data_IF_198416527310
#
_entry.id   IF_198416527310
#
_cell.length_a   1.000
_cell.length_b   1.000
_cell.length_c   1.000
_cell.angle_alpha   90.00
_cell.angle_beta   90.00
_cell.angle_gamma   90.00
#
_symmetry.space_group_name_H-M   'P 1'
#
loop_
_entity.id
_entity.type
_entity.pdbx_description
1 polymer ?
#
# COMPACT_ATOMS: atom_id res chain seq x y z
N UNK A 1 3.90 -24.69 -0.21
CA UNK A 1 3.04 -23.24 0.39
C UNK A 1 3.45 -22.20 1.06
N UNK A 2 3.88 -22.60 2.19
CA UNK A 2 4.50 -21.58 2.96
C UNK A 2 6.13 -21.17 2.81
N UNK A 3 6.81 -22.13 1.87
CA UNK A 3 8.44 -21.70 1.21
C UNK A 3 8.09 -21.03 0.09
N UNK A 4 7.29 -20.87 -1.15
CA UNK A 4 6.92 -20.65 -1.71
C UNK A 4 6.61 -19.14 -1.28
N UNK A 5 5.66 -19.25 -0.20
CA UNK A 5 5.40 -17.35 -0.21
C UNK A 5 6.21 -16.66 0.77
N UNK A 6 7.51 -17.80 1.35
CA UNK A 6 8.35 -16.87 1.94
C UNK A 6 9.43 -16.11 0.67
N UNK A 7 9.63 -17.16 -0.53
CA UNK A 7 10.78 -17.36 -1.32
C UNK A 7 9.93 -15.90 -1.77
N UNK A 8 8.43 -15.73 -2.41
CA UNK A 8 7.82 -14.68 -3.13
C UNK A 8 8.07 -12.76 -2.16
N UNK A 9 7.78 -13.50 -0.87
CA UNK A 9 7.75 -12.52 0.04
C UNK A 9 9.76 -11.76 0.33
N UNK A 10 10.78 -12.79 -0.49
CA UNK A 10 12.42 -12.60 -0.14
C UNK A 10 12.17 -11.60 -1.42
N UNK A 11 11.86 -12.31 -2.40
CA UNK A 11 12.14 -12.02 -4.31
C UNK A 11 11.49 -10.17 -4.14
N UNK A 12 9.91 -9.76 -3.31
CA UNK A 12 9.48 -8.72 -3.02
C UNK A 12 10.34 -7.74 -2.59
N UNK A 13 11.24 -7.93 -1.30
CA UNK A 13 11.83 -7.04 -0.98
C UNK A 13 12.93 -6.80 -1.44
N UNK A 14 13.74 -7.79 -2.30
CA UNK A 14 14.75 -7.47 -3.26
C UNK A 14 14.41 -6.82 -4.24
N UNK A 15 13.20 -6.97 -4.83
CA UNK A 15 12.82 -5.80 -6.00
C UNK A 15 12.29 -4.57 -5.19
N UNK A 16 11.87 -4.23 -4.31
CA UNK A 16 11.53 -3.07 -4.23
C UNK A 16 12.95 -2.47 -3.79
N UNK A 17 14.46 -3.24 -3.08
CA UNK A 17 15.76 -2.56 -2.66
C UNK A 17 16.62 -2.26 -4.19
N UNK A 18 16.25 -2.62 -5.41
CA UNK A 18 16.01 -2.58 -6.87
C UNK A 18 15.93 -1.55 -7.26
N UNK A 19 14.37 -1.19 -6.90
CA UNK A 19 13.28 -0.30 -7.70
C UNK A 19 13.07 -1.28 -9.29
N UNK A 20 12.39 -0.07 -10.07
CA UNK A 20 11.86 -0.72 -11.29
C UNK A 20 13.35 -0.45 -12.17
N UNK A 21 13.00 -1.10 -13.06
CA UNK A 21 13.41 -1.56 -14.59
C UNK A 21 13.46 -0.44 -15.27
N UNK A 22 14.88 0.21 -16.11
CA UNK A 22 14.16 1.09 -17.13
C UNK A 22 13.09 0.47 -18.27
N UNK A 23 12.41 1.17 -18.48
CA UNK A 23 11.24 1.51 -18.99
C UNK A 23 9.97 0.63 -18.35
N UNK A 24 10.05 0.23 -17.64
CA UNK A 24 9.12 -0.45 -16.41
C UNK A 24 8.37 1.19 -15.61
N UNK A 25 7.30 0.95 -15.80
CA UNK A 25 6.15 1.68 -15.05
C UNK A 25 6.53 1.77 -13.50
N UNK A 26 6.93 2.38 -12.95
CA UNK A 26 7.08 2.50 -11.26
C UNK A 26 6.04 2.20 -10.69
N UNK A 27 4.77 2.91 -10.64
CA UNK A 27 3.53 2.92 -10.09
C UNK A 27 3.05 1.00 -9.97
N UNK A 28 2.87 0.57 -11.45
CA UNK A 28 2.60 -0.99 -11.66
C UNK A 28 3.66 -2.19 -10.60
N UNK A 29 5.19 -1.53 -10.35
CA UNK A 29 6.29 -1.93 -10.14
C UNK A 29 5.95 -2.16 -8.37
N UNK A 30 5.59 -0.52 -8.07
CA UNK A 30 5.13 -0.32 -6.67
C UNK A 30 4.57 -1.50 -5.92
N UNK A 31 3.18 -1.51 -6.75
CA UNK A 31 1.88 -2.28 -6.10
C UNK A 31 2.27 -4.11 -6.32
N UNK A 32 2.86 -4.57 -7.76
CA UNK A 32 3.67 -6.01 -7.73
C UNK A 32 4.44 -6.12 -5.96
N UNK A 33 5.50 -4.89 -5.88
CA UNK A 33 6.03 -5.37 -4.35
C UNK A 33 5.20 -5.47 -3.26
N UNK A 34 4.33 -4.64 -3.22
CA UNK A 34 3.50 -4.93 -2.44
C UNK A 34 2.77 -6.17 -1.93
N UNK A 35 2.34 -6.31 -3.53
CA UNK A 35 1.44 -7.65 -3.44
C UNK A 35 2.66 -8.90 -2.83
N UNK A 36 3.93 -8.74 -3.48
CA UNK A 36 4.72 -10.25 -3.15
C UNK A 36 4.89 -10.25 -1.68
N UNK A 37 5.23 -8.60 -0.74
CA UNK A 37 6.10 -8.48 0.23
C UNK A 37 4.27 -9.26 1.29
N UNK A 38 3.75 -8.52 1.12
CA UNK A 38 1.98 -8.11 1.94
C UNK A 38 1.10 -9.28 2.14
N UNK A 39 0.73 -8.73 0.05
CA UNK A 39 -0.50 -9.60 0.16
C UNK A 39 -0.22 -11.07 -0.07
N UNK A 40 0.70 -11.63 -0.47
CA UNK A 40 1.38 -13.06 -0.42
C UNK A 40 1.10 -13.75 1.18
N UNK A 41 1.29 -13.06 2.34
CA UNK A 41 1.20 -13.44 3.30
C UNK A 41 -0.34 -13.25 4.21
N UNK A 42 -1.20 -12.62 3.88
CA UNK A 42 -2.32 -12.25 3.81
C UNK A 42 -3.30 -13.55 2.72
N UNK A 43 -3.22 -13.83 1.74
CA UNK A 43 -3.14 -14.94 0.86
C UNK A 43 -2.98 -15.86 1.47
N UNK A 44 -1.90 -16.34 2.12
CA UNK A 44 -1.43 -17.51 2.51
C UNK A 44 -2.38 -17.65 3.83
N UNK A 45 -2.50 -16.78 4.25
CA UNK A 45 -2.90 -16.92 5.79
C UNK A 45 -4.84 -17.36 4.85
N UNK A 46 -5.73 -16.42 4.20
CA UNK A 46 -6.51 -17.17 4.04
C UNK A 46 -6.76 -18.13 3.27
N UNK A 47 -6.03 -18.68 2.32
CA UNK A 47 -6.04 -20.17 1.73
C UNK A 47 -6.11 -21.06 3.06
N UNK A 48 -4.93 -21.00 3.89
CA UNK A 48 -4.94 -22.05 5.26
C UNK A 48 -5.72 -21.96 5.85
N UNK A 49 -6.74 -21.00 6.18
CA UNK A 49 -7.79 -20.67 7.12
C UNK A 49 -8.95 -21.58 6.21
N UNK A 50 -9.31 -22.05 4.63
CA UNK A 50 -10.24 -22.64 3.60
C UNK A 50 -9.63 -24.00 4.28
N UNK A 51 -7.99 -24.57 3.91
CA UNK A 51 -7.59 -26.05 4.27
C UNK A 51 -7.83 -26.13 5.47
N UNK A 52 -7.38 -25.56 6.87
CA UNK A 52 -7.58 -26.10 7.98
C UNK A 52 -9.01 -26.51 8.24
N UNK A 53 -10.10 -25.92 7.82
CA UNK A 53 -11.57 -25.62 8.26
C UNK A 53 -11.92 -27.06 7.67
N UNK A 54 -11.89 -27.33 6.45
CA UNK A 54 -11.97 -28.34 5.41
C UNK A 54 -13.12 -28.09 4.22
N UNK A 55 -12.68 -26.53 4.06
CA UNK A 55 -13.55 -26.13 3.42
C UNK A 55 -13.22 -26.14 1.84
N UNK A 56 -13.78 -26.17 0.77
CA UNK A 56 -14.26 -26.68 -0.79
C UNK A 56 -12.55 -26.03 -1.06
N UNK A 57 -12.36 -26.76 -2.28
CA UNK A 57 -11.24 -26.48 -2.85
C UNK A 57 -11.32 -25.08 -4.02
N UNK A 58 -12.47 -25.09 -4.57
CA UNK A 58 -13.14 -24.37 -5.63
C UNK A 58 -12.57 -22.54 -4.82
N UNK A 59 -12.68 -22.48 -3.44
CA UNK A 59 -13.23 -21.56 -2.84
C UNK A 59 -11.30 -20.73 -2.49
N UNK A 60 -10.06 -21.94 -2.88
CA UNK A 60 -8.80 -21.24 -2.79
C UNK A 60 -8.62 -20.28 -3.71
N UNK A 61 -8.85 -20.52 -4.98
CA UNK A 61 -8.59 -19.62 -6.09
C UNK A 61 -9.16 -17.95 -5.51
N UNK A 62 -10.43 -17.73 -5.38
CA UNK A 62 -10.58 -16.42 -4.82
C UNK A 62 -10.36 -16.04 -3.99
N UNK A 63 -9.94 -17.11 -2.67
CA UNK A 63 -9.61 -16.23 -1.18
C UNK A 63 -8.40 -15.92 -1.45
N UNK A 64 -7.50 -16.36 -2.31
CA UNK A 64 -5.86 -15.97 -2.31
C UNK A 64 -6.06 -14.77 -2.97
N UNK A 65 -6.84 -13.94 -4.26
CA UNK A 65 -6.91 -13.48 -5.00
C UNK A 65 -7.52 -11.80 -4.10
N UNK A 66 -8.35 -12.77 -3.34
CA UNK A 66 -9.01 -11.82 -2.20
C UNK A 66 -7.90 -11.11 -1.01
N UNK A 67 -6.78 -12.08 -0.40
CA UNK A 67 -5.93 -11.71 0.33
C UNK A 67 -4.53 -10.90 -0.32
N UNK A 68 -4.61 -11.29 -1.88
CA UNK A 68 -3.27 -10.55 -2.49
C UNK A 68 -4.10 -9.07 -2.35
N UNK A 69 -5.47 -8.64 -2.94
CA UNK A 69 -5.54 -7.41 -3.13
C UNK A 69 -5.76 -6.02 -1.31
N UNK A 70 -6.50 -6.88 -0.55
CA UNK A 70 -6.67 -6.71 0.40
C UNK A 70 -5.20 -6.23 0.93
N UNK A 71 -4.34 -6.75 0.90
CA UNK A 71 -2.67 -6.87 1.22
C UNK A 71 -2.16 -5.56 0.15
N UNK A 72 -2.26 -5.03 -0.57
CA UNK A 72 -1.82 -4.00 -1.11
C UNK A 72 -2.82 -3.19 -0.23
N UNK A 73 -4.15 -2.90 -0.65
CA UNK A 73 -4.91 -2.15 -0.13
C UNK A 73 -5.11 -1.67 1.50
N UNK A 74 -4.16 -2.44 2.30
CA UNK A 74 -3.73 -2.32 3.59
C UNK A 74 -2.36 -1.12 3.37
N UNK A 75 -1.12 -2.09 2.44
CA UNK A 75 0.03 -0.84 2.80
C UNK A 75 -0.21 0.65 2.04
N UNK A 76 -1.42 0.51 0.92
CA UNK A 76 -1.61 1.62 0.36
C UNK A 76 -2.64 2.71 1.59
N UNK A 77 -2.84 2.11 2.48
CA UNK A 77 -3.68 3.29 3.65
C UNK A 77 -2.61 3.46 4.74
N UNK A 78 -1.44 2.34 4.77
CA UNK A 78 0.03 2.62 5.78
C UNK A 78 0.52 3.39 5.48
N UNK A 79 1.11 3.90 3.83
CA UNK A 79 1.58 5.00 3.36
C UNK A 79 0.75 6.30 3.41
N UNK A 80 -0.20 6.33 3.38
CA UNK A 80 -1.29 7.98 3.74
C UNK A 80 -1.06 7.81 5.23
N UNK A 81 -1.15 6.72 6.08
CA UNK A 81 -1.26 7.29 7.49
C UNK A 81 0.20 7.48 7.94
N UNK A 82 1.21 7.61 7.49
CA UNK A 82 2.70 7.09 7.58
C UNK A 82 2.76 8.97 7.30
N UNK A 83 2.06 9.44 6.97
CA UNK A 83 2.06 11.50 6.35
C UNK A 83 0.91 11.98 7.33
N UNK A 84 0.27 11.49 8.05
CA UNK A 84 -0.53 12.07 9.09
C UNK A 84 -0.13 12.29 10.67
N UNK A 85 -0.29 12.94 11.35
CA UNK A 85 -0.24 13.34 12.63
C UNK A 85 -0.66 12.89 13.92
N UNK A 86 -1.72 12.12 13.26
CA UNK A 86 -2.40 10.93 14.17
C UNK A 86 -1.56 9.34 14.07
N UNK A 87 -0.88 9.25 13.00
CA UNK A 87 0.10 7.69 13.24
C UNK A 87 1.10 8.58 14.64
N UNK A 88 1.19 9.51 15.06
CA UNK A 88 1.78 9.45 16.69
C UNK A 88 0.97 8.40 17.56
N UNK A 89 0.57 7.84 17.35
CA UNK A 89 0.06 6.93 17.97
C UNK A 89 0.81 5.72 18.34
N UNK A 90 1.81 5.83 17.37
CA UNK A 90 2.91 4.79 17.27
C UNK A 90 4.06 5.10 18.08
N UNK A 91 3.92 6.90 18.34
CA UNK A 91 5.65 7.01 17.99
C UNK A 91 6.30 7.27 17.55
N UNK A 92 5.93 7.37 16.17
CA UNK A 92 6.84 7.82 15.09
C UNK A 92 6.58 9.36 14.49
N UNK A 93 7.22 9.98 14.24
CA UNK A 93 7.11 11.17 13.76
C UNK A 93 6.01 11.23 12.41
N UNK A 94 5.23 12.25 11.61
CA UNK A 94 5.30 12.16 9.87
C UNK A 94 5.92 12.12 8.97
N UNK A 95 5.50 11.04 8.09
CA UNK A 95 6.90 11.02 7.03
C UNK A 95 8.10 10.51 7.64
N UNK A 96 7.64 9.79 8.22
CA UNK A 96 9.02 8.41 8.58
C UNK A 96 9.62 7.65 7.48
N UNK A 97 8.92 7.84 6.35
CA UNK A 97 9.03 6.67 5.43
C UNK A 97 9.74 7.61 4.62
N UNK A 98 9.32 8.62 3.99
CA UNK A 98 9.57 9.96 3.07
C UNK A 98 11.43 10.49 3.66
N UNK A 99 11.37 10.62 4.90
CA UNK A 99 12.42 10.47 5.73
C UNK A 99 13.95 9.20 5.52
N UNK A 100 12.87 7.91 5.46
CA UNK A 100 14.08 7.17 4.90
C UNK A 100 14.49 7.06 3.74
N UNK A 101 13.98 7.83 2.72
CA UNK A 101 13.85 7.95 1.22
C UNK A 101 12.83 6.44 0.72
N UNK A 102 12.12 5.75 1.34
CA UNK A 102 11.33 5.17 0.73
C UNK A 102 9.90 5.72 -0.24
N UNK A 103 10.19 5.52 -1.28
CA UNK A 103 9.01 5.84 -2.38
C UNK A 103 7.31 5.10 -2.20
N UNK A 104 6.96 5.76 -1.86
CA UNK A 104 5.72 5.57 -1.00
C UNK A 104 4.63 5.79 -2.27
N UNK A 105 3.28 5.02 -2.42
CA UNK A 105 2.46 5.88 -4.11
C UNK A 105 2.33 7.25 -4.16
N UNK A 106 1.90 7.82 -2.64
CA UNK A 106 1.82 9.26 -3.36
C UNK A 106 2.81 10.14 -3.97
N UNK A 107 4.69 9.48 -3.45
CA UNK A 107 5.54 9.80 -3.80
C UNK A 107 5.27 9.83 -5.27
N UNK A 108 4.87 8.30 -5.80
CA UNK A 108 5.17 8.16 -7.22
C UNK A 108 4.37 8.84 -7.95
N UNK A 109 2.74 9.81 -7.50
CA UNK A 109 2.04 10.05 -8.25
C UNK A 109 2.94 11.45 -8.17
N UNK A 110 3.26 12.30 -7.20
CA UNK A 110 3.77 13.17 -7.02
C UNK A 110 4.73 13.54 -8.02
N UNK A 111 5.69 12.54 -8.48
CA UNK A 111 6.69 12.22 -9.40
C UNK A 111 6.08 11.95 -11.40
N UNK A 112 5.06 11.54 -10.92
CA UNK A 112 4.60 11.38 -12.38
C UNK A 112 3.76 12.75 -12.81
N UNK A 113 3.23 13.52 -11.82
CA UNK A 113 2.57 15.13 -12.02
C UNK A 113 3.79 15.79 -12.50
N UNK A 114 5.06 15.74 -11.88
CA UNK A 114 6.02 16.79 -11.95
C UNK A 114 6.90 16.57 -13.26
N UNK A 115 6.54 15.25 -13.74
CA UNK A 115 7.43 14.57 -15.35
C UNK A 115 6.41 15.60 -16.22
N UNK A 116 4.93 15.51 -16.12
CA UNK A 116 3.90 15.93 -16.68
C UNK A 116 3.81 17.52 -16.93
N UNK A 117 5.09 18.17 -16.19
CA UNK A 117 5.34 19.53 -16.18
C UNK A 117 4.60 20.15 -15.27
N UNK A 118 3.71 19.47 -13.92
CA UNK A 118 3.57 20.45 -12.76
C UNK A 118 4.28 20.74 -12.38
N UNK A 119 4.33 22.27 -12.22
CA UNK A 119 5.41 22.98 -11.20
C UNK A 119 5.32 22.81 -9.94
N UNK A 120 3.87 22.89 -9.06
CA UNK A 120 3.54 22.69 -8.03
C UNK A 120 4.05 21.28 -7.37
N UNK A 121 3.99 20.83 -8.10
CA UNK A 121 4.31 18.96 -7.99
C UNK A 121 6.36 19.26 -7.94
N UNK A 122 6.33 19.85 -8.62
CA UNK A 122 7.99 19.95 -8.97
C UNK A 122 8.46 20.33 -7.57
N UNK A 123 8.04 21.66 -7.35
CA UNK A 123 8.67 22.56 -6.05
C UNK A 123 8.41 21.33 -4.91
N UNK A 124 7.54 21.12 -4.79
CA UNK A 124 7.46 19.89 -3.42
C UNK A 124 8.10 18.65 -3.36
N UNK A 125 8.46 18.17 -4.80
CA UNK A 125 9.54 16.92 -4.84
C UNK A 125 10.61 17.84 -4.05
N UNK A 126 11.38 19.08 -4.81
CA UNK A 126 12.70 19.38 -3.97
C UNK A 126 12.59 19.77 -2.85
N UNK A 127 11.52 20.17 -2.20
CA UNK A 127 11.39 20.56 -0.57
C UNK A 127 11.78 19.15 -0.13
N UNK A 128 10.70 17.87 -0.19
CA UNK A 128 11.01 16.78 0.24
C UNK A 128 11.93 16.14 -0.05
N UNK A 129 12.84 16.37 -1.13
CA UNK A 129 14.56 15.70 -1.55
C UNK A 129 15.26 16.32 -0.59
N UNK A 130 15.35 17.88 -0.52
CA UNK A 130 16.05 18.37 0.92
C UNK A 130 16.11 17.77 2.12
N UNK A 131 14.83 17.97 2.72
CA UNK A 131 14.39 17.17 3.87
C UNK A 131 14.95 15.68 3.90
N UNK A 132 14.83 14.52 2.75
CA UNK A 132 15.42 13.63 2.94
C UNK A 132 16.89 13.47 3.03
N UNK A 133 17.66 14.40 2.47
CA UNK A 133 18.82 14.61 2.58
C UNK A 133 19.26 15.24 3.90
N UNK A 134 18.70 15.67 4.88
CA UNK A 134 18.78 16.39 5.89
C UNK A 134 19.49 17.95 5.88
N UNK A 135 19.12 18.36 4.70
CA UNK A 135 19.63 19.92 4.48
C UNK A 135 18.92 21.07 4.85
N UNK A 136 17.52 20.12 5.29
CA UNK A 136 15.96 21.62 5.70
C UNK A 136 16.15 21.44 6.73
N UNK A 137 15.59 22.14 7.61
CA UNK A 137 15.38 22.09 9.10
C UNK A 137 14.60 20.87 9.33
N UNK A 138 14.20 20.34 10.41
CA UNK A 138 12.52 20.02 10.87
C UNK A 138 11.57 20.54 10.76
N UNK A 139 11.43 21.65 10.94
CA UNK A 139 10.16 22.56 10.89
C UNK A 139 9.36 22.87 9.05
N UNK A 140 11.11 22.97 8.09
CA UNK A 140 11.00 23.39 7.17
C UNK A 140 10.35 21.62 6.29
N UNK A 141 10.89 20.41 6.89
CA UNK A 141 10.51 19.26 6.38
C UNK A 141 9.16 18.75 7.23
N UNK A 142 8.48 19.28 8.08
CA UNK A 142 7.21 19.03 8.32
C UNK A 142 5.90 19.91 7.97
N UNK A 143 6.57 21.30 7.22
CA UNK A 143 5.83 21.43 6.57
C UNK A 143 5.62 20.88 4.49
N UNK A 144 6.93 20.41 4.47
CA UNK A 144 6.56 19.78 2.97
C UNK A 144 5.87 18.34 3.34
N UNK A 145 5.90 17.78 4.37
CA UNK A 145 4.94 16.43 5.13
C UNK A 145 3.36 16.60 4.61
N UNK A 146 3.17 18.25 5.34
CA UNK A 146 1.78 18.56 5.75
C UNK A 146 1.34 18.73 4.19
N UNK A 147 1.96 19.37 3.10
CA UNK A 147 2.25 19.76 2.13
C UNK A 147 1.98 18.99 1.30
N UNK A 148 2.53 17.92 1.40
CA UNK A 148 2.06 16.25 0.51
C UNK A 148 1.17 15.59 1.00
N UNK A 149 0.94 15.73 2.51
CA UNK A 149 -0.51 15.17 2.92
C UNK A 149 -2.14 15.42 2.45
N UNK A 150 -1.99 17.30 2.11
CA UNK A 150 -2.96 17.76 1.59
C UNK A 150 -2.53 17.70 -0.32
N UNK A 151 -2.26 17.55 -0.81
CA UNK A 151 -1.81 17.25 -2.34
C UNK A 151 -3.08 16.23 -2.40
N UNK A 152 -3.24 16.67 -3.83
CA UNK A 152 -4.45 15.69 -4.58
C UNK A 152 -3.79 14.17 -4.42
N UNK A 153 -2.82 14.00 -4.78
CA UNK A 153 -2.03 12.50 -4.70
C UNK A 153 -2.67 11.48 -3.88
N UNK A 154 -2.23 12.37 -2.76
CA UNK A 154 -2.42 11.61 -1.11
C UNK A 154 -3.84 10.86 -1.23
N UNK A 155 -5.05 12.19 -1.66
CA UNK A 155 -6.30 11.27 -2.02
C UNK A 155 -6.34 10.04 -2.56
N UNK A 156 -6.04 10.48 -4.14
CA UNK A 156 -5.83 9.14 -5.54
C UNK A 156 -4.84 8.07 -4.61
N UNK A 157 -4.13 8.47 -3.90
CA UNK A 157 -4.06 6.69 -3.01
C UNK A 157 -4.80 6.28 -2.54
N UNK A 158 -5.81 7.21 -1.49
CA UNK A 158 -6.65 6.14 -1.12
C UNK A 158 -8.12 5.85 -1.40
N UNK A 159 -7.92 6.31 -2.89
CA UNK A 159 -9.32 5.73 -3.98
C UNK A 159 -8.36 4.79 -4.81
N UNK A 160 -6.57 4.50 -4.97
CA UNK A 160 -6.15 3.24 -5.22
C UNK A 160 -6.69 2.18 -4.03
N UNK A 161 -6.87 2.59 -3.02
CA UNK A 161 -6.59 1.62 -1.71
C UNK A 161 -8.43 0.88 -1.67
N UNK A 162 -9.31 1.98 -1.65
CA UNK A 162 -10.66 1.95 -2.28
C UNK A 162 -11.03 0.86 -3.41
N UNK A 163 -10.39 1.35 -4.64
CA UNK A 163 -10.73 0.14 -5.35
C UNK A 163 -9.72 -1.31 -5.07
N UNK A 164 -9.20 -0.77 -4.80
CA UNK A 164 -8.68 -2.77 -4.42
C UNK A 164 -9.19 -3.29 -3.57
N UNK A 165 -9.88 -2.89 -2.47
CA UNK A 165 -10.56 -2.91 -1.48
C UNK A 165 -11.70 -3.70 -2.25
N UNK A 166 -12.26 -2.85 -2.94
CA UNK A 166 -13.52 -3.26 -3.63
C UNK A 166 -13.41 -4.20 -4.87
N UNK A 167 -12.20 -4.23 -5.65
CA UNK A 167 -11.96 -5.42 -6.19
C UNK A 167 -11.54 -6.83 -5.20
N UNK A 168 -11.28 -6.81 -4.28
CA UNK A 168 -11.03 -8.03 -3.33
C UNK A 168 -12.38 -8.10 -2.67
N UNK A 169 -13.34 -7.66 -2.52
CA UNK A 169 -14.62 -7.90 -2.32
C UNK A 169 -15.21 -8.69 -3.21
N UNK A 170 -15.25 -8.22 -4.47
CA UNK A 170 -15.51 -8.70 -5.73
C UNK A 170 -15.00 -10.43 -6.09
N UNK A 171 -13.99 -10.84 -5.17
CA UNK A 171 -13.38 -12.10 -5.62
C UNK A 171 -14.78 -12.93 -4.33
N UNK A 172 -15.09 -12.58 -3.80
CA UNK A 172 -16.12 -13.09 -2.65
C UNK A 172 -17.61 -13.61 -3.19
N UNK A 173 -17.63 -13.19 -4.60
CA UNK A 173 -19.05 -13.32 -4.95
C UNK A 173 -19.66 -14.61 -5.66
N UNK A 174 -18.23 -15.28 -5.48
CA UNK A 174 -18.71 -16.76 -5.55
C UNK A 174 -19.00 -17.84 -4.31
N UNK A 175 -18.51 -17.09 -3.31
CA UNK A 175 -18.29 -17.78 -1.72
C UNK A 175 -19.93 -17.79 -1.59
N UNK A 176 -20.22 -18.98 -0.81
CA UNK A 176 -21.36 -19.23 0.05
C UNK A 176 -21.68 -17.36 1.34
N UNK A 177 -22.86 -17.23 0.77
CA UNK A 177 -23.53 -15.84 1.68
C UNK A 177 -23.43 -16.21 3.22
N UNK A 178 -22.57 -16.35 3.75
CA UNK A 178 -22.04 -17.04 5.71
C UNK A 178 -22.04 -15.55 5.82
N UNK A 179 -21.04 -15.98 7.30
CA UNK A 179 -20.72 -15.46 8.18
C UNK A 179 -19.15 -15.22 8.14
N UNK A 180 -18.92 -16.18 7.41
CA UNK A 180 -17.06 -16.26 6.33
C UNK A 180 -17.32 -14.60 5.93
N UNK A 181 -18.24 -14.85 4.34
CA UNK A 181 -18.15 -13.85 3.90
C UNK A 181 -18.60 -12.58 4.61
N UNK A 182 -19.21 -12.23 5.12
CA UNK A 182 -19.75 -11.45 5.93
C UNK A 182 -18.69 -10.88 6.75
N UNK A 183 -17.98 -11.33 7.61
CA UNK A 183 -16.70 -10.99 8.36
C UNK A 183 -15.32 -10.49 7.32
N UNK A 184 -15.20 -10.97 6.17
CA UNK A 184 -14.00 -10.86 4.91
C UNK A 184 -14.57 -9.51 4.35
N UNK A 185 -15.88 -9.09 4.30
CA UNK A 185 -16.52 -8.05 3.48
C UNK A 185 -16.24 -6.82 5.13
N UNK A 186 -16.41 -7.23 5.68
CA UNK A 186 -16.41 -5.81 7.07
C UNK A 186 -14.83 -5.65 7.21
N UNK A 187 -14.18 -6.72 7.21
CA UNK A 187 -12.75 -6.97 7.05
C UNK A 187 -12.08 -5.65 6.18
N UNK A 188 -12.56 -6.14 5.40
CA UNK A 188 -12.08 -5.09 3.77
C UNK A 188 -12.29 -3.69 3.79
N UNK A 189 -13.90 -3.23 3.95
CA UNK A 189 -13.95 -2.23 4.73
C UNK A 189 -13.20 -1.41 5.90
N UNK A 190 -13.37 -1.97 6.57
CA UNK A 190 -12.55 -1.66 7.93
C UNK A 190 -11.17 -1.38 7.27
N UNK A 191 -10.06 -2.05 6.90
CA UNK A 191 -8.53 -1.61 6.18
C UNK A 191 -8.91 -0.33 5.75
N UNK A 192 -9.90 -0.11 4.96
CA UNK A 192 -9.68 1.74 3.98
C UNK A 192 -10.36 2.46 5.05
N UNK A 193 -11.45 2.21 5.97
CA UNK A 193 -11.94 2.86 6.64
C UNK A 193 -10.39 3.46 7.95
N UNK A 194 -9.76 3.09 7.85
CA UNK A 194 -8.74 3.29 8.76
C UNK A 194 -8.63 4.97 8.72
N UNK A 195 -8.61 5.79 9.61
CA UNK A 195 -8.63 6.99 9.92
C UNK A 195 -7.08 7.50 9.79
N UNK A 196 -6.68 8.11 9.22
CA UNK A 196 -5.52 9.45 8.71
C UNK A 196 -5.71 10.79 9.64
#
# INVERSE_FOLDING_TARGET
>A
RQAATFERLCLGQMRETVGPKPGQDPIAHYVSVLSDKTGSLIALAAEMGIRMSGGPSELLPPIRRFGEKIGVAYQLVDDVIDLSERGSGTGKPPGTDVRRGVTTLPMLYLQQLAAEGDQSASELLKTLARGTAGVATEEEFQDSIRALREHPVTEATMDKARQMAADAIAELDHAPDDVVRTGLVRFAEKIVDRSY
#
